data_IF_881577064712
#
_entry.id   IF_881577064712
#
_cell.length_a   1.000
_cell.length_b   1.000
_cell.length_c   1.000
_cell.angle_alpha   90.00
_cell.angle_beta   90.00
_cell.angle_gamma   90.00
#
_symmetry.space_group_name_H-M   'P 1'
#
loop_
_entity.id
_entity.type
_entity.pdbx_description
1 polymer ?
#
# COMPACT_ATOMS: atom_id res chain seq x y z
N UNK A 1 13.62 -17.59 16.21
CA UNK A 1 14.72 -18.29 15.42
C UNK A 1 15.65 -16.99 15.22
N UNK A 2 16.74 -17.20 16.10
CA UNK A 2 17.70 -15.84 16.25
C UNK A 2 18.84 -16.03 15.16
N UNK A 3 18.69 -15.28 13.96
CA UNK A 3 19.88 -14.78 13.40
C UNK A 3 21.04 -14.09 13.66
N UNK A 4 20.99 -13.76 14.70
CA UNK A 4 22.31 -13.13 15.65
C UNK A 4 22.15 -11.51 14.90
N UNK A 5 21.42 -11.05 13.29
CA UNK A 5 21.53 -10.14 13.02
C UNK A 5 20.40 -8.82 14.15
N UNK A 6 20.55 -7.39 13.98
CA UNK A 6 19.78 -6.86 14.50
C UNK A 6 18.99 -5.74 13.36
N UNK A 7 17.83 -5.62 13.70
CA UNK A 7 17.15 -4.81 12.66
C UNK A 7 16.68 -3.33 13.68
N UNK A 8 17.13 -2.39 12.40
CA UNK A 8 16.54 -1.21 12.89
C UNK A 8 15.57 -0.43 12.20
N UNK A 9 14.21 -0.53 12.28
CA UNK A 9 13.29 0.52 11.49
C UNK A 9 13.80 1.32 10.78
N UNK A 10 13.37 1.86 9.73
CA UNK A 10 13.67 3.18 9.27
C UNK A 10 12.37 3.16 8.76
N UNK A 11 12.18 4.26 9.14
CA UNK A 11 10.77 5.10 8.52
C UNK A 11 10.98 5.97 7.50
N UNK A 12 10.22 5.64 6.08
CA UNK A 12 10.85 6.53 4.97
C UNK A 12 9.54 7.17 4.22
N UNK A 13 9.38 8.29 4.05
CA UNK A 13 8.19 9.29 3.52
C UNK A 13 8.03 8.62 2.57
N UNK A 14 6.61 9.53 2.16
CA UNK A 14 5.91 8.11 1.03
C UNK A 14 5.82 8.05 -0.30
N UNK A 15 7.23 8.76 -0.31
CA UNK A 15 7.90 8.93 -1.91
C UNK A 15 8.88 8.45 -2.36
N UNK A 16 9.13 7.42 -1.82
CA UNK A 16 10.61 5.93 -1.62
C UNK A 16 9.74 5.43 -2.65
N UNK A 17 9.95 5.29 -4.42
CA UNK A 17 9.79 4.08 -4.82
C UNK A 17 10.66 2.70 -4.62
N UNK A 18 10.06 2.28 -3.82
CA UNK A 18 10.42 0.78 -3.18
C UNK A 18 10.57 0.41 -4.33
N UNK A 19 11.36 0.08 -4.87
CA UNK A 19 12.11 -0.68 -6.34
C UNK A 19 12.65 -0.04 -7.16
N UNK A 20 12.44 1.08 -7.32
CA UNK A 20 13.06 2.25 -8.25
C UNK A 20 14.64 2.84 -7.73
N UNK A 21 14.71 2.84 -6.55
CA UNK A 21 15.99 3.60 -5.95
C UNK A 21 16.29 3.17 -4.99
N UNK A 22 16.87 1.91 -5.21
CA UNK A 22 18.05 1.43 -4.17
C UNK A 22 19.00 2.58 -4.40
N UNK A 23 19.08 3.50 -3.22
CA UNK A 23 20.03 4.34 -3.11
C UNK A 23 20.88 3.77 -2.27
N UNK A 24 22.04 3.42 -2.47
CA UNK A 24 23.10 2.83 -1.92
C UNK A 24 23.28 3.54 -0.94
N UNK A 25 23.18 3.02 0.41
CA UNK A 25 23.05 3.57 1.97
C UNK A 25 22.12 4.20 2.51
N UNK A 26 20.82 3.92 1.90
CA UNK A 26 19.36 4.06 2.34
C UNK A 26 18.56 3.33 2.98
N UNK A 27 18.50 1.50 2.89
CA UNK A 27 18.26 0.59 3.52
C UNK A 27 19.01 -0.81 2.96
N UNK A 28 18.84 -1.51 3.95
CA UNK A 28 19.69 -3.30 3.45
C UNK A 28 18.40 -4.51 3.07
N UNK A 29 16.80 -3.86 3.76
CA UNK A 29 16.06 -5.17 3.41
C UNK A 29 14.94 -4.19 3.30
N UNK A 30 13.49 -4.42 2.58
CA UNK A 30 12.33 -4.16 2.29
C UNK A 30 11.89 -5.54 2.69
N UNK A 31 11.12 -5.20 3.48
CA UNK A 31 10.39 -6.20 4.26
C UNK A 31 9.03 -6.98 4.04
N UNK A 32 8.40 -6.39 2.89
CA UNK A 32 7.31 -6.67 2.62
C UNK A 32 7.08 -5.82 1.31
N UNK A 33 7.64 -6.83 0.39
CA UNK A 33 7.94 -6.56 -1.91
C UNK A 33 7.30 -6.89 -2.08
N UNK A 34 6.37 -6.90 -3.21
CA UNK A 34 5.28 -7.72 -4.24
C UNK A 34 6.61 -8.31 -5.40
N UNK A 35 6.84 -9.44 -4.97
CA UNK A 35 7.80 -9.64 -6.41
C UNK A 35 7.35 -9.86 -7.55
N UNK A 36 8.47 -9.60 -8.26
CA UNK A 36 8.24 -9.20 -9.84
C UNK A 36 9.15 -9.42 -10.85
N UNK A 37 9.22 -9.89 -11.56
CA UNK A 37 10.06 -10.39 -13.15
C UNK A 37 10.75 -9.13 -13.50
N UNK A 38 10.25 -8.13 -13.74
CA UNK A 38 10.64 -6.86 -14.24
C UNK A 38 11.93 -6.11 -12.84
N UNK A 39 11.44 -6.44 -11.69
CA UNK A 39 12.05 -5.63 -10.20
C UNK A 39 13.15 -6.48 -10.01
N UNK A 40 13.44 -8.03 -10.68
CA UNK A 40 14.68 -8.61 -10.27
C UNK A 40 15.87 -7.68 -11.09
N UNK A 41 15.78 -6.82 -12.13
CA UNK A 41 16.74 -6.32 -12.46
C UNK A 41 17.28 -5.31 -11.87
N UNK A 42 17.04 -5.32 -10.94
CA UNK A 42 17.29 -3.88 -9.70
C UNK A 42 17.32 -4.44 -8.57
N UNK A 43 17.02 -5.48 -8.15
CA UNK A 43 16.65 -5.65 -6.61
C UNK A 43 16.71 -7.37 -6.16
N UNK A 44 17.42 -7.71 -5.50
CA UNK A 44 17.11 -9.32 -5.12
C UNK A 44 16.65 -9.76 -4.31
N UNK A 45 15.11 -10.62 -4.68
CA UNK A 45 13.96 -11.08 -3.73
C UNK A 45 14.57 -12.61 -2.75
N UNK A 46 14.06 -12.78 -1.81
CA UNK A 46 14.16 -13.61 -0.71
C UNK A 46 13.04 -14.78 -1.69
N UNK A 47 12.69 -15.75 -0.59
CA UNK A 47 12.00 -16.63 -0.66
C UNK A 47 10.38 -16.18 -0.37
N UNK A 48 9.47 -16.40 -1.30
CA UNK A 48 7.68 -16.07 -1.41
C UNK A 48 7.12 -16.56 0.49
N UNK A 49 6.90 -15.92 1.06
CA UNK A 49 6.44 -16.06 2.52
C UNK A 49 5.14 -15.70 2.53
N UNK A 50 4.39 -15.23 2.14
CA UNK A 50 3.06 -15.19 1.65
C UNK A 50 2.16 -14.82 0.23
N UNK A 51 1.49 -15.49 -0.38
CA UNK A 51 0.85 -14.97 -1.73
C UNK A 51 -0.69 -14.52 -0.98
N UNK A 52 -1.26 -13.30 -1.14
CA UNK A 52 -2.68 -12.65 -1.40
C UNK A 52 -3.10 -12.58 -2.62
N UNK A 53 -4.15 -12.53 -2.93
CA UNK A 53 -5.29 -12.13 -4.28
C UNK A 53 -5.17 -10.84 -4.17
N UNK A 54 -5.27 -9.85 -5.47
CA UNK A 54 -5.59 -8.56 -5.33
C UNK A 54 -7.42 -8.44 -5.41
N UNK A 55 -7.57 -7.04 -4.92
CA UNK A 55 -9.08 -7.10 -4.67
C UNK A 55 -9.40 -5.41 -5.35
N UNK A 56 -10.76 -5.47 -5.80
CA UNK A 56 -11.01 -3.99 -5.45
C UNK A 56 -12.00 -3.69 -4.45
N UNK A 57 -11.77 -2.62 -3.83
CA UNK A 57 -11.84 -2.06 -3.02
C UNK A 57 -12.78 -0.94 -2.52
N UNK A 58 -14.13 -0.61 -2.87
CA UNK A 58 -15.19 -0.03 -3.28
C UNK A 58 -16.52 0.14 -1.73
N UNK A 59 -16.64 1.47 -1.69
CA UNK A 59 -18.18 1.70 -0.98
C UNK A 59 -19.38 0.92 -0.71
N UNK A 60 -19.21 0.18 -1.33
CA UNK A 60 -20.86 -0.65 -1.79
C UNK A 60 -20.20 -1.57 -2.36
N UNK A 61 -21.19 -2.65 -1.73
CA UNK A 61 -21.27 -4.14 -2.10
C UNK A 61 -21.60 -4.01 -3.81
N UNK A 62 -20.54 -4.67 -4.80
CA UNK A 62 -21.32 -4.41 -6.25
C UNK A 62 -22.61 -5.75 -6.04
N UNK A 63 -23.63 -5.21 -6.52
CA UNK A 63 -24.67 -5.70 -7.12
C UNK A 63 -23.70 -7.37 -7.85
N UNK A 64 -24.81 -8.61 -7.68
CA UNK A 64 -24.10 -9.79 -7.85
C UNK A 64 -23.75 -10.17 -9.21
N UNK A 65 -23.38 -8.67 -10.11
CA UNK A 65 -22.90 -9.19 -11.73
C UNK A 65 -22.12 -7.52 -11.73
N UNK A 66 -21.12 -7.30 -10.71
CA UNK A 66 -20.25 -6.24 -11.23
C UNK A 66 -19.42 -5.87 -11.26
N UNK A 67 -18.51 -6.21 -12.32
CA UNK A 67 -17.60 -5.74 -12.40
C UNK A 67 -17.26 -4.47 -12.61
N UNK A 68 -16.10 -3.74 -12.58
CA UNK A 68 -16.40 -2.30 -12.99
C UNK A 68 -17.07 -1.59 -14.30
N UNK A 69 -17.93 -0.43 -13.97
CA UNK A 69 -18.10 0.16 -14.72
C UNK A 69 -17.57 1.21 -15.17
N UNK A 70 -18.38 1.34 -16.56
CA UNK A 70 -17.80 2.41 -17.62
C UNK A 70 -17.63 3.74 -17.12
N UNK A 71 -16.16 4.70 -17.10
CA UNK A 71 -15.93 5.59 -16.63
C UNK A 71 -16.00 5.94 -14.93
N UNK A 72 -15.85 4.43 -14.52
CA UNK A 72 -15.38 4.91 -12.92
C UNK A 72 -13.69 4.99 -12.94
N UNK A 73 -13.58 5.94 -11.73
CA UNK A 73 -12.50 6.20 -11.40
C UNK A 73 -11.48 5.24 -10.42
N UNK A 74 -10.73 4.65 -10.79
CA UNK A 74 -10.63 3.71 -10.17
C UNK A 74 -8.48 3.43 -9.66
N UNK A 75 -8.30 3.74 -8.43
CA UNK A 75 -6.84 4.08 -8.24
C UNK A 75 -6.12 2.42 -8.25
N UNK A 76 -5.03 2.91 -8.59
CA UNK A 76 -3.86 1.57 -8.60
C UNK A 76 -2.57 2.08 -8.13
N UNK A 77 -2.27 1.56 -7.08
CA UNK A 77 -0.77 1.98 -6.73
C UNK A 77 0.23 2.02 -7.69
N UNK A 78 0.88 2.77 -7.95
CA UNK A 78 1.92 2.51 -9.48
C UNK A 78 2.57 1.68 -9.18
N UNK A 79 3.55 1.07 -8.34
CA UNK A 79 4.56 -0.54 -7.78
C UNK A 79 3.33 -1.72 -8.01
N UNK A 80 2.35 -1.75 -8.56
CA UNK A 80 1.50 -2.87 -9.09
C UNK A 80 1.80 -3.10 -10.44
N UNK A 81 2.29 -4.02 -10.46
CA UNK A 81 2.59 -4.10 -12.24
C UNK A 81 1.57 -4.98 -13.19
N UNK A 82 0.10 -4.80 -12.67
CA UNK A 82 -1.45 -5.32 -12.99
C UNK A 82 -2.07 -4.03 -13.78
N UNK A 83 -1.30 -2.86 -13.44
CA UNK A 83 -1.68 -1.70 -14.77
C UNK A 83 -2.18 -2.19 -15.90
N UNK A 84 -1.16 -2.56 -16.62
CA UNK A 84 -1.43 -3.09 -17.74
C UNK A 84 -2.61 -3.91 -18.55
N UNK A 85 -2.35 -5.47 -17.62
CA UNK A 85 -3.34 -6.07 -17.34
C UNK A 85 -4.50 -5.91 -17.32
N UNK A 86 -4.85 -4.62 -16.16
CA UNK A 86 -6.23 -4.18 -15.54
C UNK A 86 -6.90 -3.38 -16.92
N UNK A 87 -5.91 -2.54 -17.14
CA UNK A 87 -6.61 -1.59 -18.34
C UNK A 87 -6.93 -2.23 -19.73
N UNK A 88 -6.48 -3.67 -19.77
CA UNK A 88 -6.96 -4.64 -21.19
C UNK A 88 -7.65 -5.28 -20.54
N UNK A 89 -7.95 -5.68 -19.54
CA UNK A 89 -9.69 -6.06 -18.94
C UNK A 89 -10.68 -5.38 -18.83
N UNK A 90 -10.48 -4.13 -18.56
CA UNK A 90 -11.55 -2.91 -17.83
C UNK A 90 -10.50 -1.90 -18.68
N UNK A 91 -11.30 -1.61 -19.98
CA UNK A 91 -10.35 -0.35 -21.21
C UNK A 91 -11.57 0.55 -21.19
N UNK A 92 -12.69 0.51 -20.35
CA UNK A 92 -13.53 1.82 -20.37
C UNK A 92 -13.41 2.50 -18.67
N UNK A 93 -12.20 2.13 -18.04
CA UNK A 93 -12.30 2.65 -16.61
C UNK A 93 -11.04 3.72 -16.98
N UNK A 94 -11.48 4.70 -15.95
CA UNK A 94 -10.44 5.59 -15.75
C UNK A 94 -9.19 5.36 -14.61
N UNK A 95 -8.23 5.06 -14.76
CA UNK A 95 -7.20 4.59 -13.98
C UNK A 95 -5.99 5.41 -13.50
N UNK A 96 -6.39 5.44 -12.12
CA UNK A 96 -5.75 6.51 -11.75
C UNK A 96 -4.08 6.16 -10.60
N UNK A 97 -3.33 6.60 -11.22
CA UNK A 97 -2.24 6.15 -10.35
C UNK A 97 -1.67 6.50 -9.12
N UNK A 98 -1.59 5.56 -7.99
CA UNK A 98 -1.52 6.40 -6.78
C UNK A 98 -0.19 6.35 -6.11
N UNK A 99 0.65 6.92 -5.32
CA UNK A 99 1.80 6.86 -4.39
C UNK A 99 1.50 6.19 -3.40
N UNK A 100 0.32 6.27 -2.93
CA UNK A 100 -0.11 6.09 -1.06
C UNK A 100 -1.44 5.67 -1.47
N UNK A 101 -1.26 4.50 -1.26
CA UNK A 101 -2.20 3.73 -1.23
C UNK A 101 -3.34 4.01 -0.13
N UNK A 102 -2.92 3.82 1.27
CA UNK A 102 -3.61 4.19 2.49
C UNK A 102 -4.56 5.80 2.33
N UNK A 103 -3.62 6.69 1.74
CA UNK A 103 -5.27 8.27 1.04
C UNK A 103 -5.42 7.71 0.24
N UNK A 104 -5.65 6.47 -0.86
CA UNK A 104 -6.60 6.21 -1.84
C UNK A 104 -7.88 5.35 -1.16
N UNK A 105 -7.47 4.68 0.18
CA UNK A 105 -8.61 4.31 0.94
C UNK A 105 -9.52 5.25 1.32
N UNK A 106 -8.91 6.72 1.79
CA UNK A 106 -10.06 7.29 2.15
C UNK A 106 -10.73 8.12 1.11
N UNK A 107 -9.87 8.70 -0.13
CA UNK A 107 -10.63 8.82 -1.18
C UNK A 107 -11.98 7.64 -1.86
N UNK A 108 -11.75 6.23 -1.58
CA UNK A 108 -12.67 5.98 -1.74
C UNK A 108 -14.16 6.07 -0.73
N UNK A 109 -13.82 6.02 -0.15
CA UNK A 109 -14.54 6.24 1.59
C UNK A 109 -15.64 7.36 0.87
N UNK A 110 -14.31 8.99 0.76
CA UNK A 110 -15.22 10.15 0.92
C UNK A 110 -16.25 10.26 -0.55
N UNK A 111 -16.00 8.95 -1.74
CA UNK A 111 -16.20 8.57 -3.11
C UNK A 111 -15.87 9.74 -4.06
N UNK A 112 -14.53 10.20 -3.48
CA UNK A 112 -13.28 10.62 -4.72
C UNK A 112 -12.95 9.98 -5.59
N UNK A 113 -12.72 9.10 -5.33
CA UNK A 113 -12.35 7.65 -6.39
C UNK A 113 -13.95 6.54 -6.12
N UNK A 114 -13.85 6.15 -6.91
CA UNK A 114 -15.17 4.54 -7.17
C UNK A 114 -14.13 3.68 -6.71
N UNK A 115 -13.24 3.20 -7.07
CA UNK A 115 -12.95 2.16 -6.84
C UNK A 115 -10.76 2.18 -6.51
N UNK A 116 -10.47 1.22 -5.07
CA UNK A 116 -8.78 0.95 -5.30
C UNK A 116 -8.25 -0.56 -5.37
N UNK A 117 -7.40 -0.77 -6.15
CA UNK A 117 -6.82 -1.90 -6.31
C UNK A 117 -5.95 -2.16 -5.20
N UNK A 118 -6.35 -3.19 -4.24
CA UNK A 118 -5.27 -3.15 -2.68
C UNK A 118 -4.97 -4.71 -3.21
N UNK A 119 -4.55 -5.30 -1.88
CA UNK A 119 -3.77 -6.64 -1.74
C UNK A 119 -5.48 -6.85 -0.96
N UNK A 120 -5.64 -8.19 -0.65
CA UNK A 120 -7.09 -8.63 0.23
C UNK A 120 -6.23 -8.55 1.52
N UNK A 121 -4.89 -9.16 1.85
CA UNK A 121 -4.25 -8.90 3.15
C UNK A 121 -4.39 -7.36 3.81
N UNK A 122 -3.93 -6.60 3.00
CA UNK A 122 -3.95 -4.73 2.92
C UNK A 122 -5.25 -4.42 3.59
N UNK A 123 -6.81 -4.55 2.13
CA UNK A 123 -7.75 -4.51 2.27
C UNK A 123 -8.14 -4.42 3.37
N UNK A 124 -8.24 -5.50 4.14
CA UNK A 124 -8.75 -6.76 5.26
C UNK A 124 -8.33 -5.90 6.25
N UNK A 125 -6.89 -5.12 6.40
CA UNK A 125 -6.29 -4.56 7.94
C UNK A 125 -7.10 -2.97 7.41
N UNK A 126 -6.86 -2.52 6.94
CA UNK A 126 -7.86 -1.24 6.57
C UNK A 126 -9.31 -0.83 6.91
N UNK A 127 -9.71 -2.04 5.77
CA UNK A 127 -11.45 -1.92 6.41
C UNK A 127 -11.59 -2.47 7.57
N UNK A 128 -11.07 -3.36 8.63
CA UNK A 128 -11.37 -3.83 9.45
C UNK A 128 -11.00 -3.20 10.48
N UNK A 129 -9.97 -1.95 10.44
CA UNK A 129 -9.72 -1.33 11.58
C UNK A 129 -10.10 0.48 11.23
N UNK A 130 -10.00 1.06 10.34
CA UNK A 130 -10.38 2.77 9.87
C UNK A 130 -12.18 2.87 9.30
N UNK A 131 -12.18 1.48 8.41
CA UNK A 131 -13.64 1.47 7.18
C UNK A 131 -14.53 0.70 7.70
N UNK A 132 -14.57 0.42 8.90
CA UNK A 132 -15.75 -0.93 9.28
C UNK A 132 -17.05 -0.43 8.70
N UNK A 133 -17.72 -1.29 7.70
CA UNK A 133 -19.31 -1.22 7.21
C UNK A 133 -19.35 -0.04 6.40
N UNK A 134 -18.33 1.05 6.00
CA UNK A 134 -17.76 1.64 5.10
C UNK A 134 -17.58 1.62 3.35
N UNK A 135 -16.07 0.40 3.54
CA UNK A 135 -15.74 -0.28 2.57
C UNK A 135 -15.91 -1.59 2.27
N UNK A 136 -15.76 -2.22 1.20
CA UNK A 136 -16.18 -3.69 0.82
C UNK A 136 -15.09 -3.70 0.00
N UNK A 137 -14.49 -5.36 0.01
CA UNK A 137 -13.69 -5.58 -1.08
C UNK A 137 -13.93 -7.07 -1.72
N UNK A 138 -13.55 -6.68 -3.27
CA UNK A 138 -13.88 -8.19 -4.11
C UNK A 138 -12.90 -8.71 -4.79
N UNK A 139 -12.88 -9.97 -5.11
CA UNK A 139 -11.78 -10.15 -5.49
C UNK A 139 -11.54 -9.75 -7.59
N UNK A 140 -10.34 -9.62 -7.49
CA UNK A 140 -10.35 -9.35 -8.85
C UNK A 140 -9.77 -10.69 -9.82
N UNK A 141 -10.72 -11.16 -10.82
CA UNK A 141 -10.70 -12.58 -11.36
C UNK A 141 -9.31 -12.29 -12.37
N UNK A 142 -9.29 -13.08 -12.82
CA UNK A 142 -8.24 -13.56 -13.76
C UNK A 142 -6.64 -12.96 -13.72
N UNK A 143 -6.79 -12.46 -13.14
CA UNK A 143 -4.81 -11.85 -12.25
C UNK A 143 -4.30 -13.00 -11.31
N UNK A 144 -2.96 -12.23 -11.13
CA UNK A 144 -2.16 -13.56 -10.84
C UNK A 144 -2.12 -12.80 -9.14
N UNK A 145 -2.12 -13.62 -8.02
CA UNK A 145 -2.05 -12.97 -6.76
C UNK A 145 -0.40 -12.67 -6.76
N UNK A 146 -0.85 -11.41 -5.53
CA UNK A 146 0.31 -10.63 -5.41
C UNK A 146 1.38 -11.49 -3.95
N UNK A 147 2.92 -12.31 -4.60
CA UNK A 147 3.44 -12.73 -3.68
C UNK A 147 4.82 -12.11 -3.16
N UNK A 148 4.38 -12.04 -2.11
CA UNK A 148 5.01 -11.13 -0.96
C UNK A 148 6.58 -11.83 -0.51
N UNK A 149 7.32 -11.04 -0.61
CA UNK A 149 8.90 -11.20 -0.44
C UNK A 149 9.80 -10.46 0.16
N UNK A 150 10.46 -10.37 0.84
CA UNK A 150 11.95 -9.88 1.47
C UNK A 150 12.46 -9.57 -0.29
N UNK A 151 13.15 -8.09 -0.19
CA UNK A 151 13.85 -7.38 -0.78
C UNK A 151 15.33 -7.21 -0.76
N UNK A 152 15.63 -6.93 -1.39
CA UNK A 152 17.25 -6.52 -0.73
C UNK A 152 18.00 -5.77 -2.13
N UNK A 153 18.82 -4.68 -2.04
CA UNK A 153 20.30 -3.98 -2.75
C UNK A 153 20.96 -5.53 -3.46
N UNK A 154 21.14 -5.22 -4.77
CA UNK A 154 21.89 -6.35 -5.39
C UNK A 154 23.02 -5.85 -4.91
N UNK A 155 23.90 -7.64 -5.11
CA UNK A 155 25.14 -8.07 -4.23
C UNK A 155 24.97 -7.70 -2.76
N UNK A 156 23.67 -8.07 -2.10
CA UNK A 156 23.76 -8.53 -0.71
C UNK A 156 23.60 -10.63 -0.98
N UNK A 157 24.00 -11.43 -1.38
CA UNK A 157 23.35 -12.86 -1.59
C UNK A 157 23.77 -13.29 0.20
N UNK A 158 24.41 -13.06 0.56
CA UNK A 158 24.72 -13.49 2.16
C UNK A 158 23.08 -13.30 2.75
N UNK A 159 23.33 -11.75 2.70
CA UNK A 159 21.87 -11.51 4.04
C UNK A 159 20.63 -12.14 3.09
N UNK A 160 20.36 -12.43 2.10
CA UNK A 160 19.38 -12.90 1.60
C UNK A 160 19.33 -14.27 2.05
N UNK A 161 20.25 -15.25 1.84
CA UNK A 161 20.56 -16.39 2.41
C UNK A 161 20.40 -16.73 3.77
N UNK A 162 20.61 -15.49 4.62
CA UNK A 162 20.27 -15.49 5.79
C UNK A 162 18.89 -15.75 6.20
N UNK A 163 18.00 -14.75 5.85
CA UNK A 163 16.58 -14.48 5.53
C UNK A 163 15.58 -15.92 5.01
N UNK A 164 16.59 -16.34 4.19
CA UNK A 164 15.89 -17.52 3.46
C UNK A 164 16.19 -18.41 4.25
N UNK A 165 17.26 -18.64 4.95
CA UNK A 165 17.43 -20.06 5.75
C UNK A 165 16.42 -19.87 7.13
N UNK A 166 16.35 -18.74 7.69
CA UNK A 166 15.36 -17.63 8.91
C UNK A 166 13.75 -18.28 8.61
N UNK A 167 13.51 -18.13 7.20
CA UNK A 167 11.92 -18.04 6.57
C UNK A 167 12.07 -19.62 6.73
N UNK A 168 12.55 -20.46 5.86
CA UNK A 168 12.49 -21.90 5.99
C UNK A 168 12.23 -22.91 7.29
N UNK A 169 13.11 -22.10 8.51
CA UNK A 169 13.03 -22.19 9.54
C UNK A 169 11.20 -22.10 10.30
N UNK A 170 10.65 -21.43 9.63
CA UNK A 170 9.76 -20.78 10.46
C UNK A 170 8.15 -21.85 9.24
N UNK A 171 7.45 -22.37 10.54
CA UNK A 171 6.66 -23.55 10.41
C UNK A 171 5.16 -22.28 9.47
N UNK A 172 4.56 -23.09 8.39
CA UNK A 172 3.66 -22.24 7.81
C UNK A 172 2.56 -21.76 8.52
N UNK A 173 2.39 -22.85 9.86
CA UNK A 173 1.19 -22.59 10.91
C UNK A 173 1.97 -21.15 11.87
N UNK A 174 3.21 -20.93 11.88
CA UNK A 174 3.12 -19.48 12.40
C UNK A 174 3.08 -18.31 11.75
N UNK A 175 3.30 -18.52 10.35
CA UNK A 175 3.11 -17.66 9.61
C UNK A 175 1.45 -16.92 9.24
N UNK A 176 0.53 -18.02 9.38
CA UNK A 176 -0.55 -17.82 9.53
C UNK A 176 -1.35 -17.38 10.62
N UNK A 177 -0.51 -17.42 12.20
CA UNK A 177 -0.84 -17.13 12.81
C UNK A 177 -0.22 -15.53 13.15
N UNK A 178 0.41 -15.29 12.77
CA UNK A 178 1.45 -14.05 12.45
C UNK A 178 0.42 -12.93 11.95
N UNK A 179 0.08 -13.72 10.83
CA UNK A 179 -1.29 -12.69 9.75
C UNK A 179 -2.16 -12.07 10.68
N UNK A 180 -2.83 -13.67 10.82
CA UNK A 180 -4.13 -13.12 11.86
C UNK A 180 -4.23 -12.07 13.03
N UNK A 181 -2.86 -12.36 13.40
CA UNK A 181 -2.46 -11.62 15.01
C UNK A 181 -2.63 -10.27 14.18
N UNK A 182 -2.06 -10.11 13.21
CA UNK A 182 -1.75 -8.39 12.81
C UNK A 182 -3.34 -7.91 12.17
N UNK A 183 -3.96 -8.39 11.57
CA UNK A 183 -5.13 -8.44 11.13
C UNK A 183 -6.28 -8.02 12.15
N UNK A 184 -5.90 -8.96 13.15
CA UNK A 184 -6.88 -8.55 14.11
C UNK A 184 -6.41 -7.84 15.49
N UNK A 185 -4.91 -7.18 15.44
CA UNK A 185 -4.54 -5.64 16.53
C UNK A 185 -4.97 -4.32 16.39
N UNK A 186 -5.66 -4.06 17.31
CA UNK A 186 -6.58 -3.23 17.16
C UNK A 186 -6.05 -1.44 17.53
N UNK A 187 -4.64 -1.90 17.61
CA UNK A 187 -3.85 -0.06 17.79
C UNK A 187 -2.77 -0.07 16.86
N UNK A 188 -2.70 -0.42 15.06
CA UNK A 188 -1.95 0.29 15.11
C UNK A 188 -2.41 1.87 14.77
N UNK A 189 -1.84 2.88 15.24
CA UNK A 189 -1.83 4.46 15.00
C UNK A 189 -1.16 4.23 13.56
N UNK A 190 -2.35 4.57 12.17
CA UNK A 190 -1.71 5.28 10.80
C UNK A 190 -1.35 6.60 11.84
N UNK A 191 -0.39 7.26 11.21
CA UNK A 191 -0.03 8.91 11.34
C UNK A 191 -0.97 9.23 10.47
N UNK A 192 -2.24 9.94 10.95
CA UNK A 192 -3.20 10.58 10.99
C UNK A 192 -2.65 11.86 10.13
N UNK A 193 -1.45 12.20 10.72
CA UNK A 193 -0.92 13.56 9.90
C UNK A 193 -0.71 13.30 8.50
N UNK A 194 -0.38 12.15 8.00
CA UNK A 194 -0.15 11.68 6.54
C UNK A 194 -1.38 11.84 5.92
N UNK A 195 -2.78 11.39 6.48
CA UNK A 195 -3.90 11.60 5.44
C UNK A 195 -4.31 13.32 5.59
N UNK A 196 -4.35 13.94 6.60
CA UNK A 196 -4.96 15.00 6.76
C UNK A 196 -3.45 16.49 6.64
N UNK A 197 -2.53 16.07 6.93
CA UNK A 197 -1.38 16.93 6.47
C UNK A 197 -1.49 17.78 5.40
N UNK A 198 -1.95 17.50 4.09
CA UNK A 198 -2.57 18.74 2.58
C UNK A 198 -3.44 19.93 3.31
N UNK A 199 -4.53 19.34 3.97
CA UNK A 199 -5.56 19.99 4.02
C UNK A 199 -5.20 20.43 5.20
N UNK A 200 -4.37 20.54 6.24
CA UNK A 200 -4.05 21.28 7.40
C UNK A 200 -3.39 22.41 6.71
N UNK A 201 -2.43 22.31 5.72
CA UNK A 201 -1.75 23.17 5.56
C UNK A 201 -2.92 24.37 4.62
N UNK A 202 -3.57 23.69 4.04
CA UNK A 202 -4.24 25.02 3.09
C UNK A 202 -5.14 25.47 3.81
N UNK A 203 -5.44 25.13 5.25
CA UNK A 203 -6.46 25.73 5.93
C UNK A 203 -5.62 26.32 6.74
N UNK A 204 -4.56 26.56 7.41
CA UNK A 204 -3.49 27.46 8.17
C UNK A 204 -3.03 28.27 7.08
N UNK A 205 -2.92 27.92 5.96
CA UNK A 205 -2.35 29.24 4.96
C UNK A 205 -3.53 30.08 4.53
N UNK A 206 -4.78 29.80 4.79
CA UNK A 206 -5.86 30.62 4.29
C UNK A 206 -6.04 31.23 5.80
N UNK A 207 -6.03 30.61 6.54
CA UNK A 207 -6.56 31.41 8.17
C UNK A 207 -5.56 32.24 8.57
N UNK A 208 -4.22 32.21 8.19
CA UNK A 208 -3.04 33.08 8.10
C UNK A 208 -3.33 34.67 6.93
N UNK A 209 -3.41 34.26 6.15
CA UNK A 209 -4.15 35.19 5.57
C UNK A 209 -5.35 35.77 5.51
N UNK A 210 -6.40 35.36 6.45
CA UNK A 210 -7.41 36.19 6.63
C UNK A 210 -7.14 37.09 7.50
N UNK A 211 -6.34 36.35 8.66
CA UNK A 211 -5.68 37.12 9.72
C UNK A 211 -4.76 38.29 9.48
N UNK A 212 -3.92 38.49 8.55
CA UNK A 212 -3.02 39.50 7.74
C UNK A 212 -4.21 40.85 6.95
N UNK A 213 -4.97 40.10 6.41
CA UNK A 213 -5.91 40.80 5.60
C UNK A 213 -6.63 41.74 6.33
N UNK A 214 -7.43 41.32 7.80
CA UNK A 214 -7.84 41.66 8.90
C UNK A 214 -6.89 43.08 9.45
N UNK A 215 -5.97 43.04 10.07
CA UNK A 215 -4.99 43.43 10.27
C UNK A 215 -4.36 44.63 9.21
N UNK A 216 -4.57 44.68 8.19
CA UNK A 216 -4.99 45.66 7.26
C UNK A 216 -5.70 46.23 7.44
N UNK A 217 -6.78 46.28 7.00
CA UNK A 217 -8.22 46.38 7.74
C UNK A 217 -8.54 47.50 8.59
N UNK A 218 -8.12 47.27 9.80
CA UNK A 218 -8.14 47.50 10.62
C UNK A 218 -6.86 48.79 10.70
N UNK A 219 -6.13 48.83 9.90
CA UNK A 219 -4.67 49.58 10.20
C UNK A 219 -5.18 51.07 8.75
N UNK A 220 -6.27 51.22 8.74
CA UNK A 220 -6.74 52.17 7.83
C UNK A 220 -7.96 52.64 8.57
#
# INVERSE_FOLDING_TARGET
MQTGLNFSPITVSHNIHAGTQLNPGGWDILPAAIYSEDRENNVSFAEIFITTPYVFVMQKAPDSEQTLKKGMKVAIPYYYELHSQLKEMYPEVEWIKVDNASAAFHKVKEGELDALVATQLNSRYMIDHYYPNELYHFLIPGVQNASLSFAFPRGEPELKDIINKALNAIPPSEVLRLTEKWIKMPNVTIDTWDLYSEQFYIVTTLSVLLVGLSLIHISE
#
